data_IF_309035436268
#
_entry.id   IF_309035436268
#
_cell.length_a   1.000
_cell.length_b   1.000
_cell.length_c   1.000
_cell.angle_alpha   90.00
_cell.angle_beta   90.00
_cell.angle_gamma   90.00
#
_symmetry.space_group_name_H-M   'P 1'
#
loop_
_entity.id
_entity.type
_entity.pdbx_description
1 polymer ?
#
# COMPACT_ATOMS: atom_id res chain seq x y z
N UNK A 1 14.32 0.51 -4.59
CA UNK A 1 13.98 0.95 -3.21
C UNK A 1 12.73 0.34 -2.40
N UNK A 2 11.39 1.00 -2.49
CA UNK A 2 10.58 0.54 -2.38
C UNK A 2 9.94 -0.90 -2.90
N UNK A 3 10.28 -1.37 -4.31
CA UNK A 3 10.00 -2.75 -4.92
C UNK A 3 10.71 -3.52 -4.13
N UNK A 4 12.00 -3.58 -3.65
CA UNK A 4 12.62 -4.31 -3.09
C UNK A 4 12.31 -4.88 -1.49
N UNK A 5 11.78 -3.70 -0.72
CA UNK A 5 10.87 -4.16 0.76
C UNK A 5 9.79 -5.01 0.34
N UNK A 6 9.41 -4.53 -0.29
CA UNK A 6 7.70 -5.79 -0.71
C UNK A 6 7.95 -6.73 -1.15
N UNK A 7 8.91 -7.48 -2.10
CA UNK A 7 9.11 -8.10 -2.32
C UNK A 7 9.57 -9.28 -1.39
N UNK A 8 10.84 -8.57 -0.62
CA UNK A 8 11.59 -9.41 0.45
C UNK A 8 10.33 -9.46 1.70
N UNK A 9 9.16 -9.06 2.00
CA UNK A 9 8.19 -9.43 3.16
C UNK A 9 7.31 -9.86 2.24
N UNK A 10 6.96 -10.54 1.21
CA UNK A 10 6.16 -11.40 0.56
C UNK A 10 5.76 -12.44 1.04
N UNK A 11 7.36 -13.05 0.90
CA UNK A 11 7.24 -14.76 1.38
C UNK A 11 7.12 -15.09 3.42
N UNK A 12 7.09 -13.91 3.80
CA UNK A 12 7.06 -14.04 5.27
C UNK A 12 5.57 -13.84 5.71
N UNK A 13 4.39 -12.78 4.48
CA UNK A 13 3.01 -12.33 5.54
C UNK A 13 2.43 -12.54 4.43
N UNK A 14 1.23 -13.52 4.19
CA UNK A 14 0.54 -14.19 3.27
C UNK A 14 -0.62 -13.55 3.19
N UNK A 15 -0.30 -12.02 2.39
CA UNK A 15 -1.06 -10.77 2.57
C UNK A 15 -0.67 -9.78 1.29
N UNK A 16 -1.28 -9.31 0.68
CA UNK A 16 -0.82 -8.24 0.04
C UNK A 16 -0.13 -6.72 0.21
N UNK A 17 1.00 -6.63 0.11
CA UNK A 17 1.56 -5.36 0.57
C UNK A 17 1.38 -4.49 -0.67
N UNK A 18 1.16 -3.02 -0.20
CA UNK A 18 1.25 -1.62 -1.22
C UNK A 18 1.87 -0.44 -0.36
N UNK A 19 2.56 -0.50 -1.33
CA UNK A 19 3.27 1.26 -0.93
C UNK A 19 2.60 1.99 -1.47
N UNK A 20 2.57 3.46 -0.85
CA UNK A 20 1.29 4.45 -1.68
C UNK A 20 2.25 5.79 -1.12
N UNK A 21 1.97 7.01 -2.34
CA UNK A 21 2.55 8.06 -2.09
C UNK A 21 1.37 8.89 -1.22
N UNK A 22 1.51 10.41 -0.73
CA UNK A 22 1.00 11.36 -0.35
C UNK A 22 -0.20 11.62 -0.73
N UNK A 23 -0.89 11.24 -2.20
CA UNK A 23 -1.85 11.46 -3.28
C UNK A 23 -2.49 10.36 -3.06
N UNK A 24 -1.87 9.05 -2.67
CA UNK A 24 -2.77 8.15 -2.51
C UNK A 24 -2.89 6.85 -3.47
N UNK A 25 -1.61 7.73 -4.64
CA UNK A 25 -1.54 6.51 -5.58
C UNK A 25 -0.05 5.54 -5.17
N UNK A 26 -0.80 4.06 -5.36
CA UNK A 26 -0.05 2.70 -5.62
C UNK A 26 1.63 2.84 -6.06
N UNK A 27 2.47 3.01 -5.55
CA UNK A 27 3.84 3.02 -6.00
C UNK A 27 4.67 1.87 -6.23
N UNK A 28 4.27 0.99 -5.31
CA UNK A 28 4.53 -0.33 -5.48
C UNK A 28 3.40 -1.51 -4.75
N UNK A 29 3.70 -2.54 -4.97
CA UNK A 29 2.68 -3.02 -5.08
C UNK A 29 3.22 -4.71 -4.89
N UNK A 30 2.63 -5.87 -4.14
CA UNK A 30 2.85 -7.49 -4.45
C UNK A 30 2.02 -7.89 -5.51
N UNK A 31 0.63 -7.11 -5.72
CA UNK A 31 -0.71 -7.36 -6.78
C UNK A 31 0.88 -5.83 -8.29
N UNK A 32 1.41 -6.17 -8.96
CA UNK A 32 1.75 -5.48 -10.23
C UNK A 32 0.63 -4.53 -10.84
N UNK A 33 -1.04 -5.22 -10.97
CA UNK A 33 -1.50 -4.40 -11.58
C UNK A 33 -2.45 -3.63 -10.31
N UNK A 34 -1.79 -3.16 -9.55
CA UNK A 34 -2.46 -2.22 -8.57
C UNK A 34 -1.55 -0.82 -9.05
N UNK A 35 -0.25 -1.27 -9.29
CA UNK A 35 0.81 -0.04 -9.46
C UNK A 35 -0.31 1.22 -10.43
N UNK A 36 -0.04 2.02 -10.00
CA UNK A 36 -0.46 3.70 -10.23
C UNK A 36 -1.65 4.01 -10.23
N UNK A 37 -2.57 2.70 -9.68
CA UNK A 37 -4.08 2.91 -8.97
C UNK A 37 -4.27 3.52 -7.67
N UNK A 38 -5.61 4.66 -7.75
CA UNK A 38 -5.79 4.97 -6.42
C UNK A 38 -6.04 4.29 -5.29
N UNK A 39 -5.71 4.45 -3.62
CA UNK A 39 -6.14 4.03 -2.65
C UNK A 39 -6.49 5.29 -2.12
N UNK A 40 -8.33 4.86 -1.79
CA UNK A 40 -9.00 5.89 -0.50
C UNK A 40 -8.89 5.98 0.50
N UNK A 41 -8.49 4.68 1.48
CA UNK A 41 -7.71 4.23 2.85
C UNK A 41 -6.41 4.88 2.90
N UNK A 42 -5.86 4.98 1.65
CA UNK A 42 -4.47 5.81 1.60
C UNK A 42 -4.07 7.01 1.96
N UNK A 43 -5.23 7.67 1.11
CA UNK A 43 -5.41 9.13 1.28
C UNK A 43 -6.48 9.83 2.44
N UNK A 44 -7.14 8.56 2.91
CA UNK A 44 -8.15 9.01 4.48
C UNK A 44 -6.99 9.41 5.29
N UNK A 45 -5.91 7.90 5.43
CA UNK A 45 -4.49 7.67 6.51
C UNK A 45 -3.71 8.84 6.58
N UNK A 46 -3.40 9.21 5.46
CA UNK A 46 -2.75 11.05 5.49
C UNK A 46 -3.34 12.28 5.65
N UNK A 47 -4.29 12.36 5.34
CA UNK A 47 -5.20 13.45 5.71
C UNK A 47 -5.46 13.39 6.72
N UNK A 48 -5.59 12.52 7.28
CA UNK A 48 -6.24 12.29 9.19
C UNK A 48 -5.01 12.21 10.03
N UNK A 49 -3.80 11.97 9.22
CA UNK A 49 -2.62 11.41 9.95
C UNK A 49 -2.88 10.55 11.31
N UNK A 50 -3.78 9.46 10.77
CA UNK A 50 -4.30 8.23 12.00
C UNK A 50 -4.14 7.31 11.00
N UNK A 51 -3.89 6.06 11.95
CA UNK A 51 -3.66 4.66 11.15
C UNK A 51 -5.34 4.24 11.35
N UNK A 52 -5.59 4.23 9.68
CA UNK A 52 -7.02 3.47 9.37
C UNK A 52 -6.90 1.47 9.19
N UNK A 53 -7.87 1.25 9.89
CA UNK A 53 -7.93 -0.37 10.16
C UNK A 53 -9.09 -0.11 9.30
N UNK A 54 -9.31 -1.55 8.30
CA UNK A 54 -11.15 -1.29 7.97
C UNK A 54 -10.95 -2.98 8.07
N UNK A 55 -12.50 -3.28 9.10
CA UNK A 55 -12.77 -4.68 9.36
C UNK A 55 -14.27 -5.24 8.29
N UNK A 56 -13.72 -5.90 7.90
CA UNK A 56 -14.29 -7.00 7.04
C UNK A 56 -15.48 -8.32 7.62
#
# INVERSE_FOLDING_TARGET
MASQIVNNIKGIINQDLNFMDRRGVIIASTDPNRVNTFHEAAKACVDRKKIIVIEY
#
